data_IF_015713324016
#
_entry.id   IF_015713324016
#
_cell.length_a   1.000
_cell.length_b   1.000
_cell.length_c   1.000
_cell.angle_alpha   90.00
_cell.angle_beta   90.00
_cell.angle_gamma   90.00
#
_symmetry.space_group_name_H-M   'P 1'
#
loop_
_entity.id
_entity.type
_entity.pdbx_description
1 polymer ?
#
# COMPACT_ATOMS: atom_id res chain seq x y z
N UNK A 1 10.11 -10.10 11.64
CA UNK A 1 9.69 -11.05 11.32
C UNK A 1 9.71 -10.53 10.12
N UNK A 2 9.98 -9.09 9.45
CA UNK A 2 10.69 -8.89 7.53
C UNK A 2 11.65 -9.53 7.28
N UNK A 3 12.84 -10.23 8.27
CA UNK A 3 13.83 -10.33 7.44
C UNK A 3 13.47 -12.29 6.75
N UNK A 4 12.45 -12.56 7.22
CA UNK A 4 12.39 -13.82 6.56
C UNK A 4 11.63 -14.05 5.11
N UNK A 5 10.52 -12.76 5.18
CA UNK A 5 9.62 -12.71 3.87
C UNK A 5 10.47 -11.87 2.51
N UNK A 6 11.67 -11.15 3.06
CA UNK A 6 12.57 -11.24 2.07
C UNK A 6 13.47 -11.84 1.94
N UNK A 7 14.04 -13.36 2.00
CA UNK A 7 14.82 -14.19 1.49
C UNK A 7 14.07 -15.19 0.60
N UNK A 8 12.70 -15.23 1.35
CA UNK A 8 11.91 -16.18 0.54
C UNK A 8 11.34 -15.54 -1.11
N UNK A 9 11.43 -14.47 -1.02
CA UNK A 9 11.12 -13.64 -2.52
C UNK A 9 12.66 -12.85 -3.01
N UNK A 10 13.40 -12.98 -2.54
CA UNK A 10 14.52 -12.83 -2.66
C UNK A 10 15.40 -13.58 -3.86
N UNK A 11 15.31 -14.99 -3.24
CA UNK A 11 15.38 -16.34 -3.79
C UNK A 11 15.05 -16.23 -5.40
N UNK A 12 14.01 -16.61 -5.67
CA UNK A 12 14.07 -16.91 -6.75
C UNK A 12 13.37 -15.28 -7.73
N UNK A 13 13.69 -14.33 -7.14
CA UNK A 13 14.07 -13.27 -8.25
C UNK A 13 15.22 -13.02 -8.12
N UNK A 14 16.38 -13.28 -7.85
CA UNK A 14 17.89 -13.61 -8.12
C UNK A 14 17.87 -14.61 -9.02
N UNK A 15 17.35 -16.00 -8.95
CA UNK A 15 17.51 -16.83 -9.92
C UNK A 15 16.67 -16.08 -11.07
N UNK A 16 16.26 -15.90 -11.83
CA UNK A 16 14.94 -15.39 -12.83
C UNK A 16 16.18 -14.08 -13.08
N UNK A 17 16.74 -13.00 -12.29
CA UNK A 17 17.32 -12.40 -12.78
C UNK A 17 19.58 -12.38 -12.69
N UNK A 18 19.60 -13.63 -12.58
CA UNK A 18 21.29 -14.01 -12.32
C UNK A 18 21.99 -12.88 -11.89
N UNK A 19 21.01 -12.09 -10.84
CA UNK A 19 21.96 -10.72 -10.21
C UNK A 19 22.35 -11.23 -8.77
N UNK A 20 23.60 -10.38 -8.15
CA UNK A 20 23.80 -9.91 -6.75
C UNK A 20 22.84 -9.79 -5.70
N UNK A 21 22.20 -10.12 -4.79
CA UNK A 21 21.67 -10.12 -3.41
C UNK A 21 21.06 -8.26 -3.27
N UNK A 22 22.87 -7.77 -3.28
CA UNK A 22 22.27 -6.58 -3.41
C UNK A 22 21.32 -5.25 -4.51
N UNK A 23 21.49 -5.44 -5.99
CA UNK A 23 20.46 -4.43 -6.63
C UNK A 23 19.13 -4.99 -6.27
N UNK A 24 19.13 -6.49 -6.11
CA UNK A 24 17.68 -7.01 -5.75
C UNK A 24 16.99 -6.34 -4.01
N UNK A 25 17.43 -5.94 -3.16
CA UNK A 25 17.44 -5.81 -1.60
C UNK A 25 16.66 -4.41 -2.03
N UNK A 26 17.65 -3.61 -2.96
CA UNK A 26 17.33 -2.32 -2.61
C UNK A 26 16.30 -1.61 -3.33
N UNK A 27 15.34 -3.03 -4.14
CA UNK A 27 13.90 -2.93 -5.06
C UNK A 27 12.79 -2.85 -3.66
N UNK A 28 13.05 -3.84 -2.65
CA UNK A 28 12.34 -3.30 -1.57
C UNK A 28 12.58 -2.11 -0.72
N UNK A 29 14.13 -1.49 -0.54
CA UNK A 29 14.33 -0.11 -0.15
C UNK A 29 13.06 0.90 -0.68
N UNK A 30 13.67 0.99 -1.92
CA UNK A 30 13.03 2.02 -2.89
C UNK A 30 11.33 1.79 -3.00
N UNK A 31 10.50 0.59 -2.39
CA UNK A 31 9.56 0.15 -2.04
C UNK A 31 8.80 1.20 -0.95
N UNK A 32 9.60 0.53 0.18
CA UNK A 32 9.51 1.34 1.43
C UNK A 32 9.81 2.61 1.71
N UNK A 33 10.54 3.51 0.75
CA UNK A 33 11.12 4.76 0.88
C UNK A 33 9.88 5.34 0.15
N UNK A 34 9.10 5.13 -1.22
CA UNK A 34 7.88 4.98 -2.08
C UNK A 34 6.99 4.93 -1.13
N UNK A 35 6.71 4.10 -0.30
CA UNK A 35 5.00 3.59 1.04
C UNK A 35 4.42 4.90 1.82
N UNK A 36 6.49 5.13 2.63
CA UNK A 36 6.44 6.57 3.22
C UNK A 36 6.15 8.45 2.74
N UNK A 37 6.49 8.50 1.30
CA UNK A 37 6.10 9.80 0.74
C UNK A 37 4.75 9.44 0.43
N UNK A 38 3.82 8.24 0.22
CA UNK A 38 2.39 8.24 -0.48
C UNK A 38 1.63 8.26 0.83
N UNK A 39 2.33 8.16 2.09
CA UNK A 39 1.30 8.26 3.08
C UNK A 39 0.83 9.73 3.41
N UNK A 40 1.36 10.94 3.25
CA UNK A 40 0.80 12.21 3.03
C UNK A 40 0.13 12.75 1.87
N UNK A 41 0.38 12.12 0.47
CA UNK A 41 -0.06 12.05 -0.78
C UNK A 41 -1.59 11.22 -0.53
N UNK A 42 -1.14 10.40 -0.25
CA UNK A 42 -2.71 9.42 -0.41
C UNK A 42 -3.78 10.36 0.65
N UNK A 43 -3.28 10.78 2.08
CA UNK A 43 -4.25 11.46 2.64
C UNK A 43 -4.65 12.89 2.24
N UNK A 44 -3.96 13.57 0.86
CA UNK A 44 -4.37 14.40 0.10
C UNK A 44 -5.62 13.94 -0.36
N UNK A 45 -5.54 12.62 -1.00
CA UNK A 45 -6.29 12.10 -2.41
C UNK A 45 -7.39 11.87 -1.78
N UNK A 46 -7.45 11.40 -0.52
CA UNK A 46 -8.59 10.60 -0.20
C UNK A 46 -9.72 11.41 0.92
N UNK A 47 -8.96 12.46 1.00
CA UNK A 47 -10.00 13.93 1.48
C UNK A 47 -10.71 14.41 0.41
N UNK A 48 -9.75 14.40 -0.97
CA UNK A 48 -10.59 15.24 -2.51
C UNK A 48 -11.73 14.03 -3.21
N UNK A 49 -11.21 12.92 -3.21
CA UNK A 49 -11.60 11.45 -4.16
C UNK A 49 -12.37 10.80 -3.24
N UNK A 50 -12.44 10.80 -2.28
CA UNK A 50 -13.02 9.54 -1.11
C UNK A 50 -12.63 8.52 -1.11
N UNK A 51 -12.81 7.61 -0.09
CA UNK A 51 -11.79 6.51 0.29
C UNK A 51 -11.89 5.31 -1.25
N UNK A 52 -13.19 5.20 -1.20
CA UNK A 52 -13.46 4.05 -2.43
C UNK A 52 -13.31 4.20 -3.98
N UNK A 53 -12.89 5.47 -4.18
CA UNK A 53 -12.36 5.55 -5.43
C UNK A 53 -10.52 4.96 -5.90
N UNK A 54 -10.31 6.20 -4.32
CA UNK A 54 -9.08 5.82 -3.93
C UNK A 54 -8.17 4.28 -4.21
N UNK A 55 -9.37 3.70 -3.39
CA UNK A 55 -8.68 1.98 -3.01
C UNK A 55 -8.77 1.52 -4.35
N UNK A 56 -9.87 1.98 -5.21
CA UNK A 56 -10.16 1.05 -6.27
C UNK A 56 -9.04 1.44 -7.29
N UNK A 57 -8.83 2.72 -7.43
CA UNK A 57 -7.72 2.55 -8.49
C UNK A 57 -5.91 2.15 -8.32
N UNK A 58 -5.88 2.41 -6.95
CA UNK A 58 -4.32 1.80 -5.73
C UNK A 58 -4.73 0.15 -6.53
N UNK A 59 -5.65 -0.49 -5.96
CA UNK A 59 -5.71 -2.24 -6.83
C UNK A 59 -5.53 -2.35 -8.25
N UNK A 60 -6.31 -1.50 -8.79
CA UNK A 60 -6.27 -1.40 -10.48
C UNK A 60 -4.62 -1.69 -10.85
N UNK A 61 -3.95 -0.25 -10.52
CA UNK A 61 -2.53 -0.18 -10.64
C UNK A 61 -1.45 -1.48 -10.11
N UNK A 62 -1.63 -1.52 -8.94
CA UNK A 62 -1.47 -2.92 -8.22
C UNK A 62 -1.17 -4.07 -9.37
N UNK A 63 -2.81 -4.54 -9.45
CA UNK A 63 -2.82 -5.74 -10.35
C UNK A 63 -1.83 -5.41 -12.09
N UNK A 64 -1.63 -4.02 -12.53
CA UNK A 64 -1.77 -3.70 -13.76
C UNK A 64 -0.25 -3.96 -13.46
N UNK A 65 0.62 -3.61 -12.42
CA UNK A 65 2.26 -3.71 -11.78
C UNK A 65 2.38 -4.47 -11.74
N UNK A 66 1.83 -5.49 -11.42
CA UNK A 66 2.16 -7.50 -10.86
C UNK A 66 2.06 -7.89 -12.34
N UNK A 67 1.04 -7.67 -13.09
CA UNK A 67 0.81 -8.54 -14.58
C UNK A 67 2.04 -7.85 -15.65
N UNK A 68 2.11 -6.13 -15.35
CA UNK A 68 3.74 -6.17 -15.91
C UNK A 68 4.94 -6.31 -16.00
N UNK A 69 5.36 -7.16 -14.45
CA UNK A 69 5.85 -7.55 -14.06
C UNK A 69 6.56 -9.06 -14.52
N UNK A 70 5.17 -9.58 -14.99
CA UNK A 70 5.18 -11.20 -15.70
C UNK A 70 6.17 -11.01 -17.18
N UNK A 71 5.52 -9.78 -18.00
CA UNK A 71 5.85 -9.96 -18.99
C UNK A 71 7.17 -9.34 -19.33
N UNK A 72 7.97 -8.52 -18.69
CA UNK A 72 9.22 -8.09 -18.90
C UNK A 72 10.42 -8.47 -17.66
N UNK A 73 11.22 -9.43 -17.95
CA UNK A 73 12.03 -9.91 -17.00
C UNK A 73 13.14 -8.64 -16.71
N UNK A 74 13.20 -7.27 -16.93
CA UNK A 74 14.24 -6.75 -16.39
C UNK A 74 14.24 -6.28 -15.40
N UNK A 75 15.75 -5.90 -15.07
CA UNK A 75 15.89 -4.99 -13.43
C UNK A 75 15.14 -3.93 -13.41
N UNK A 76 15.66 -3.28 -14.43
CA UNK A 76 14.41 -1.74 -14.34
C UNK A 76 13.03 -1.71 -14.06
N UNK A 77 13.04 -2.71 -15.01
CA UNK A 77 11.30 -2.75 -15.18
C UNK A 77 10.86 -3.30 -13.63
N UNK A 78 11.62 -4.05 -12.79
CA UNK A 78 11.24 -4.63 -11.36
C UNK A 78 11.55 -3.50 -10.38
N UNK A 79 12.34 -2.45 -10.69
CA UNK A 79 12.52 -1.17 -9.89
C UNK A 79 11.10 -0.26 -10.40
N UNK A 80 10.62 -0.14 -11.27
CA UNK A 80 9.79 0.48 -11.26
C UNK A 80 8.53 -0.11 -10.74
N UNK A 81 7.90 -1.08 -11.51
CA UNK A 81 6.83 -1.90 -11.01
C UNK A 81 6.60 -2.46 -9.50
N UNK A 82 7.59 -2.97 -9.25
CA UNK A 82 7.22 -3.58 -7.71
C UNK A 82 7.80 -2.31 -6.64
N UNK A 83 8.87 -1.42 -6.80
CA UNK A 83 9.06 -0.10 -6.46
C UNK A 83 8.28 1.25 -6.51
N UNK A 84 8.04 1.48 -7.30
CA UNK A 84 7.17 2.60 -7.71
C UNK A 84 5.44 2.23 -7.71
N UNK A 85 5.21 1.79 -8.52
CA UNK A 85 4.20 1.31 -8.83
C UNK A 85 3.00 -0.01 -7.30
N UNK A 86 3.88 -0.27 -6.97
CA UNK A 86 3.67 -1.03 -5.87
C UNK A 86 3.67 -0.24 -4.39
N UNK A 87 4.80 0.57 -4.64
CA UNK A 87 4.73 1.19 -2.85
C UNK A 87 3.95 2.47 -2.91
N UNK A 88 3.37 2.98 -4.50
CA UNK A 88 2.08 3.84 -4.49
C UNK A 88 1.00 2.44 -4.26
N UNK A 89 0.92 2.11 -4.90
CA UNK A 89 -0.62 0.63 -4.86
C UNK A 89 -0.90 0.36 -3.24
N UNK A 90 0.44 0.30 -2.59
CA UNK A 90 0.29 -0.06 -1.33
C UNK A 90 0.12 1.18 -0.41
N UNK A 91 0.68 2.24 -0.66
CA UNK A 91 0.10 3.30 0.55
C UNK A 91 -0.99 4.01 0.15
N UNK A 92 -1.76 3.57 -1.15
CA UNK A 92 -2.88 4.28 -1.38
C UNK A 92 -3.94 3.02 -0.73
N UNK A 93 -4.27 1.48 -0.93
CA UNK A 93 -4.85 0.82 -0.15
C UNK A 93 -4.61 0.96 1.24
N UNK A 94 -3.27 1.20 1.89
CA UNK A 94 -3.26 0.80 3.25
C UNK A 94 -4.22 2.14 3.95
N UNK A 95 -4.23 3.29 3.80
CA UNK A 95 -4.86 4.86 4.05
C UNK A 95 -6.41 4.20 3.75
N UNK A 96 -7.70 4.05 3.14
CA UNK A 96 -8.60 3.67 3.09
C UNK A 96 -9.01 2.65 4.27
N UNK A 97 -8.09 1.79 4.27
CA UNK A 97 -8.43 0.20 5.51
C UNK A 97 -8.21 0.86 6.96
N UNK A 98 -7.27 2.07 7.25
CA UNK A 98 -7.27 2.73 8.52
C UNK A 98 -8.48 3.93 8.21
N UNK A 99 -8.65 4.74 7.79
CA UNK A 99 -9.86 5.26 7.41
C UNK A 99 -10.86 4.71 8.16
N UNK A 100 -11.30 3.63 7.61
CA UNK A 100 -12.71 2.85 7.27
C UNK A 100 -12.62 2.47 8.79
N UNK A 101 -11.54 1.68 9.33
CA UNK A 101 -11.42 1.61 11.41
C UNK A 101 -11.99 2.85 11.68
N UNK A 102 -10.94 3.73 11.71
CA UNK A 102 -10.97 4.95 12.13
C UNK A 102 -12.88 5.30 12.26
N UNK A 103 -13.69 5.49 11.54
CA UNK A 103 -14.89 5.37 11.09
C UNK A 103 -15.65 4.91 11.88
N UNK A 104 -15.66 3.18 11.63
CA UNK A 104 -15.92 2.32 12.55
C UNK A 104 -16.35 2.38 13.96
N UNK A 105 -14.74 2.71 15.04
CA UNK A 105 -14.78 3.42 16.14
C UNK A 105 -15.63 4.30 16.25
N UNK A 106 -15.17 5.76 15.87
CA UNK A 106 -16.06 6.66 15.72
C UNK A 106 -17.45 6.58 15.89
N UNK A 107 -18.33 5.76 15.15
CA UNK A 107 -19.68 5.64 14.43
C UNK A 107 -19.74 4.67 16.57
N UNK A 108 -19.33 4.12 16.49
CA UNK A 108 -20.06 3.43 17.85
C UNK A 108 -19.31 4.32 19.00
N UNK A 109 -18.76 5.31 19.12
CA UNK A 109 -18.49 6.59 20.08
C UNK A 109 -19.32 7.22 20.23
N UNK A 110 -19.99 7.77 18.80
CA UNK A 110 -20.77 8.45 18.75
C UNK A 110 -22.61 8.41 19.02
N UNK A 111 -22.31 7.26 18.60
CA UNK A 111 -23.99 6.84 18.99
C UNK A 111 -24.29 6.59 21.09
N UNK A 112 -23.13 5.95 21.48
CA UNK A 112 -23.14 6.18 22.66
C UNK A 112 -23.08 7.75 23.60
N UNK A 113 -23.08 8.64 22.83
CA UNK A 113 -23.16 10.26 23.13
C UNK A 113 -24.71 10.60 22.64
N UNK A 114 -25.17 9.80 21.70
CA UNK A 114 -26.40 10.75 21.44
C UNK A 114 -27.74 9.91 21.98
N UNK A 115 -27.66 8.94 22.41
CA UNK A 115 -28.77 8.27 23.61
C UNK A 115 -28.58 9.03 24.69
N UNK A 116 -28.06 9.39 24.96
CA UNK A 116 -27.70 10.31 26.87
C UNK A 116 -27.88 11.75 26.81
N UNK A 117 -28.73 12.04 25.80
CA UNK A 117 -29.55 13.05 25.69
C UNK A 117 -31.04 13.41 25.68
N UNK A 118 -31.60 12.19 25.92
CA UNK A 118 -33.01 12.23 26.46
C UNK A 118 -33.51 11.99 27.83
N UNK A 119 -32.34 12.60 29.04
CA UNK A 119 -32.59 12.55 30.48
C UNK A 119 -32.88 14.21 30.70
N UNK A 120 -34.21 14.91 30.62
CA UNK A 120 -34.53 15.75 31.00
C UNK A 120 -33.81 15.57 32.48
N UNK A 121 -33.15 16.79 33.70
CA UNK A 121 -32.78 17.14 34.63
C UNK A 121 -34.05 17.03 35.45
#
# INVERSE_FOLDING_TARGET
MTFSMGDVFLRPMMDNLNKARGPVSAIFGILSAMTLVTGPIATIFTNTYGCRKVTTVGACLGAAGFLASYFWANLWFYYLAIGITGGIGFGLIYLPAIVSVGFYFESKRSFAMASQLEIPM
#
